data_IF_222038074205
#
_entry.id   IF_222038074205
#
_cell.length_a   1.000
_cell.length_b   1.000
_cell.length_c   1.000
_cell.angle_alpha   90.00
_cell.angle_beta   90.00
_cell.angle_gamma   90.00
#
_symmetry.space_group_name_H-M   'P 1'
#
loop_
_entity.id
_entity.type
_entity.pdbx_description
1 polymer ?
#
# COMPACT_ATOMS: atom_id res chain seq x y z
N UNK A 1 18.03 7.73 6.24
CA UNK A 1 17.78 8.21 5.20
C UNK A 1 16.91 9.12 5.08
N UNK A 2 17.37 10.37 4.15
CA UNK A 2 16.34 11.70 3.77
C UNK A 2 15.19 11.38 2.70
N UNK A 3 14.31 11.37 3.25
CA UNK A 3 12.84 11.62 1.78
C UNK A 3 12.39 13.11 1.37
N UNK A 4 12.07 12.71 0.82
CA UNK A 4 11.12 14.25 -0.23
C UNK A 4 10.28 14.23 -0.83
N UNK A 5 8.72 14.81 -0.80
CA UNK A 5 7.89 14.40 -1.28
C UNK A 5 8.14 14.76 -3.06
N UNK A 6 7.54 13.46 -3.65
CA UNK A 6 7.35 13.63 -5.46
C UNK A 6 6.04 14.45 -5.81
N UNK A 7 6.10 14.74 -6.86
CA UNK A 7 5.11 15.80 -7.51
C UNK A 7 3.68 14.61 -7.28
N UNK A 8 4.29 13.19 -7.46
CA UNK A 8 2.82 12.29 -7.72
C UNK A 8 1.81 12.86 -6.33
N UNK A 9 2.94 12.32 -5.08
CA UNK A 9 2.85 12.44 -3.26
C UNK A 9 2.06 13.90 -3.04
N UNK A 10 2.18 15.02 -3.82
CA UNK A 10 1.61 16.66 -3.93
C UNK A 10 0.34 16.43 -4.30
N UNK A 11 0.15 15.83 -5.54
CA UNK A 11 -1.20 15.36 -5.50
C UNK A 11 -2.15 14.82 -4.82
N UNK A 12 -1.30 13.54 -4.82
CA UNK A 12 -2.22 12.66 -3.62
C UNK A 12 -2.64 13.35 -2.10
N UNK A 13 -1.81 14.21 -1.74
CA UNK A 13 -1.90 15.13 -0.85
C UNK A 13 -3.33 16.06 -0.90
N UNK A 14 -3.24 16.56 -2.30
CA UNK A 14 -4.34 17.64 -2.97
C UNK A 14 -5.89 16.92 -3.22
N UNK A 15 -5.68 15.66 -3.87
CA UNK A 15 -6.84 14.89 -4.00
C UNK A 15 -7.23 14.20 -2.22
N UNK A 16 -7.82 14.69 -1.74
CA UNK A 16 -8.46 14.31 -0.67
C UNK A 16 -9.32 12.56 -0.69
N UNK A 17 -9.58 12.39 -1.46
CA UNK A 17 -10.37 10.65 -1.82
C UNK A 17 -9.43 10.28 -2.20
N UNK A 18 -9.58 8.93 -1.31
CA UNK A 18 -8.58 7.47 -2.16
C UNK A 18 -7.60 7.49 -1.72
N UNK A 19 -6.34 8.82 -1.65
CA UNK A 19 -5.05 8.53 -2.52
C UNK A 19 -3.99 7.96 -0.61
N UNK A 20 -4.18 8.80 0.33
CA UNK A 20 -3.61 8.86 1.45
C UNK A 20 -4.30 9.14 2.72
N UNK A 21 -4.36 8.15 3.86
CA UNK A 21 -5.04 8.30 5.03
C UNK A 21 -5.32 9.47 6.18
N UNK A 22 -5.63 9.71 6.49
CA UNK A 22 -5.38 11.05 7.64
C UNK A 22 -3.91 11.17 8.14
N UNK A 23 -3.28 10.28 8.75
CA UNK A 23 -2.65 9.91 9.61
C UNK A 23 -1.59 10.26 8.51
N UNK A 24 -1.40 9.57 7.42
CA UNK A 24 0.03 9.09 6.40
C UNK A 24 -0.10 10.54 5.78
N UNK A 25 -1.44 11.65 5.62
CA UNK A 25 -1.02 13.21 5.57
C UNK A 25 -0.44 13.82 6.20
N UNK A 26 -0.81 13.51 7.35
CA UNK A 26 0.16 14.48 8.55
C UNK A 26 1.35 13.75 8.57
N UNK A 27 1.94 12.95 8.47
CA UNK A 27 3.13 12.24 8.16
C UNK A 27 4.03 12.93 7.10
N UNK A 28 3.10 12.69 5.56
CA UNK A 28 3.73 13.49 4.91
C UNK A 28 3.62 14.57 4.56
N UNK A 29 3.46 15.33 5.27
CA UNK A 29 3.63 16.93 5.29
C UNK A 29 4.98 16.51 6.04
N UNK A 30 5.42 15.85 6.86
CA UNK A 30 6.86 16.21 7.67
C UNK A 30 8.07 16.02 6.38
N UNK A 31 8.12 15.36 5.45
CA UNK A 31 8.79 14.90 4.73
C UNK A 31 9.22 16.21 4.10
N UNK A 32 9.93 16.99 4.33
CA UNK A 32 10.05 18.21 3.76
C UNK A 32 11.55 18.30 3.30
N UNK A 33 12.86 17.29 3.30
CA UNK A 33 14.10 16.58 2.44
C UNK A 33 14.94 17.47 3.53
N UNK A 34 14.85 17.42 4.94
CA UNK A 34 15.52 18.20 6.23
C UNK A 34 15.54 17.47 7.14
N UNK A 35 14.19 16.71 7.60
CA UNK A 35 14.61 15.60 8.58
C UNK A 35 14.72 14.27 7.84
N UNK A 36 15.36 13.33 8.83
CA UNK A 36 15.62 12.12 8.56
C UNK A 36 13.58 11.29 9.05
N UNK A 37 13.99 9.83 8.20
CA UNK A 37 12.84 9.07 8.13
C UNK A 37 12.70 8.61 9.60
N UNK A 38 13.92 8.75 10.47
CA UNK A 38 13.61 7.75 11.98
C UNK A 38 13.40 9.32 12.93
N UNK A 39 13.38 10.02 12.91
CA UNK A 39 13.48 11.60 13.29
C UNK A 39 11.62 11.86 12.74
N UNK A 40 11.19 11.60 11.57
CA UNK A 40 9.76 11.67 11.37
C UNK A 40 8.77 10.82 11.63
N UNK A 41 9.39 9.38 11.92
CA UNK A 41 9.04 8.19 12.37
C UNK A 41 8.93 8.79 14.10
N UNK A 42 10.06 9.18 15.09
CA UNK A 42 9.59 9.48 16.04
C UNK A 42 8.47 10.77 17.06
N UNK A 43 8.33 11.31 15.49
CA UNK A 43 7.24 12.63 15.68
C UNK A 43 6.11 12.40 15.47
N UNK A 44 5.58 11.20 15.08
CA UNK A 44 4.55 10.65 14.28
C UNK A 44 4.07 9.37 15.06
N UNK A 45 5.14 8.82 15.98
CA UNK A 45 4.48 7.82 16.97
C UNK A 45 3.48 7.60 17.40
N UNK A 46 2.76 9.00 18.14
CA UNK A 46 1.89 9.36 18.91
C UNK A 46 0.74 9.36 18.04
N UNK A 47 0.74 9.27 17.00
CA UNK A 47 -0.16 8.85 15.37
C UNK A 47 -0.59 7.35 15.37
N UNK A 48 0.49 7.20 15.75
CA UNK A 48 0.85 5.38 15.27
C UNK A 48 1.16 5.08 13.51
N UNK A 49 2.18 6.15 12.92
CA UNK A 49 2.28 5.52 11.89
C UNK A 49 3.64 5.13 12.09
N UNK A 50 4.18 3.86 11.22
CA UNK A 50 4.96 3.09 11.46
C UNK A 50 6.39 2.53 9.95
N UNK A 51 7.43 2.13 10.46
CA UNK A 51 8.24 2.05 9.18
C UNK A 51 7.52 1.51 7.70
N UNK A 52 6.84 1.08 7.99
CA UNK A 52 5.90 0.22 6.61
C UNK A 52 4.63 1.00 5.88
N UNK A 53 4.39 2.08 6.75
CA UNK A 53 3.90 3.69 6.28
C UNK A 53 4.66 3.76 5.28
N UNK A 54 5.71 4.09 5.41
CA UNK A 54 6.52 5.40 5.03
C UNK A 54 7.54 4.22 3.77
N UNK A 55 7.39 3.04 3.59
CA UNK A 55 7.56 2.51 2.86
C UNK A 55 6.83 2.34 1.83
N UNK A 56 5.44 1.85 2.04
CA UNK A 56 4.26 2.15 1.09
C UNK A 56 4.37 3.42 0.47
N UNK A 57 4.21 4.56 1.22
CA UNK A 57 4.65 5.93 0.30
C UNK A 57 5.47 6.50 -0.63
N UNK A 58 7.26 5.28 -0.26
CA UNK A 58 7.91 4.56 -1.38
C UNK A 58 7.45 4.14 -1.99
N UNK A 59 6.57 3.12 -2.30
CA UNK A 59 6.40 1.95 -3.08
C UNK A 59 5.47 2.64 -3.89
N UNK A 60 4.30 3.59 -3.69
CA UNK A 60 3.98 3.97 -4.44
C UNK A 60 4.02 5.45 -4.96
N UNK A 61 5.38 5.65 -4.65
CA UNK A 61 6.16 6.91 -5.68
C UNK A 61 5.37 8.24 -5.01
N UNK A 62 5.29 8.29 -3.88
CA UNK A 62 4.96 9.60 -3.19
C UNK A 62 5.50 10.09 -2.38
N UNK A 63 6.81 9.24 -2.25
CA UNK A 63 7.93 9.75 -1.48
C UNK A 63 9.24 9.26 -2.28
N UNK A 64 10.42 10.04 -2.48
CA UNK A 64 11.83 9.47 -2.77
C UNK A 64 12.60 9.53 -2.30
N UNK A 65 13.64 9.42 -2.26
CA UNK A 65 15.25 9.48 -1.11
C UNK A 65 15.88 10.39 -1.67
N UNK A 66 15.67 11.92 -1.05
CA UNK A 66 17.05 13.00 -1.02
C UNK A 66 18.48 12.04 -1.80
N UNK A 67 18.66 11.95 -2.59
CA UNK A 67 20.30 11.94 -3.07
C UNK A 67 21.01 12.85 -3.14
N UNK A 68 21.46 13.00 -1.67
CA UNK A 68 22.38 14.06 -1.60
C UNK A 68 23.99 13.29 -2.05
N UNK A 69 24.55 14.90 -2.49
CA UNK A 69 25.67 14.17 -3.63
C UNK A 69 26.89 13.37 -2.95
N UNK A 70 27.15 12.65 -3.24
CA UNK A 70 27.61 11.30 -3.17
C UNK A 70 28.05 10.09 -4.07
N UNK A 71 28.71 10.50 -5.04
CA UNK A 71 29.14 9.84 -6.24
C UNK A 71 28.48 8.17 -6.49
N UNK A 72 27.38 7.86 -7.38
CA UNK A 72 26.98 6.38 -7.73
C UNK A 72 26.16 7.30 -8.40
N UNK A 73 26.23 7.79 -9.92
CA UNK A 73 25.49 8.31 -11.04
C UNK A 73 25.67 7.44 -12.13
N UNK A 74 24.54 6.99 -12.71
CA UNK A 74 24.45 6.31 -14.20
C UNK A 74 25.10 5.41 -14.76
N UNK A 75 24.96 4.51 -14.99
CA UNK A 75 24.68 3.34 -15.78
C UNK A 75 23.02 2.79 -15.93
N UNK A 76 21.91 2.69 -17.20
CA UNK A 76 22.49 3.52 -18.41
C UNK A 76 20.92 4.11 -19.22
N UNK A 77 20.64 4.95 -19.46
CA UNK A 77 19.83 5.64 -20.16
C UNK A 77 19.87 6.74 -20.79
N UNK A 78 20.01 6.73 -22.18
CA UNK A 78 20.21 7.62 -23.43
C UNK A 78 21.65 8.44 -23.11
N UNK A 79 22.58 8.78 -24.21
CA UNK A 79 22.14 9.03 -26.02
C UNK A 79 23.07 9.10 -26.30
N UNK A 80 22.98 8.97 -27.69
CA UNK A 80 23.35 9.47 -29.17
C UNK A 80 24.82 8.44 -29.86
N UNK A 81 24.66 7.71 -30.31
CA UNK A 81 25.13 7.75 -31.96
C UNK A 81 26.07 7.64 -33.02
N UNK A 82 26.23 7.03 -34.11
CA UNK A 82 27.60 6.96 -34.99
C UNK A 82 28.45 6.26 -34.54
N UNK A 83 29.00 5.61 -35.34
CA UNK A 83 29.27 4.94 -36.51
C UNK A 83 30.42 3.96 -36.94
N UNK A 84 30.21 3.42 -38.04
CA UNK A 84 29.35 3.07 -39.24
C UNK A 84 29.91 1.95 -39.92
N UNK A 85 28.99 0.92 -40.67
CA UNK A 85 29.68 -0.21 -41.77
C UNK A 85 30.29 -1.46 -41.74
N UNK A 86 30.20 -2.34 -42.11
CA UNK A 86 29.05 -3.35 -43.20
C UNK A 86 29.58 -4.49 -43.47
N UNK A 87 27.76 -4.82 -44.33
CA UNK A 87 28.15 -5.93 -44.89
C UNK A 87 28.34 -7.32 -44.15
N UNK A 88 27.31 -8.62 -44.05
CA UNK A 88 26.67 -9.45 -45.68
C UNK A 88 25.74 -10.57 -45.47
N UNK A 89 24.68 -10.56 -45.87
CA UNK A 89 23.81 -12.03 -46.45
C UNK A 89 23.84 -13.08 -45.39
N UNK A 90 22.45 -13.63 -45.19
CA UNK A 90 22.01 -15.04 -45.88
C UNK A 90 21.83 -16.34 -45.08
N UNK A 91 20.87 -17.16 -44.84
CA UNK A 91 20.69 -18.23 -44.37
C UNK A 91 20.47 -18.54 -43.06
N UNK A 92 19.74 -19.51 -42.77
CA UNK A 92 18.12 -19.79 -42.91
C UNK A 92 17.39 -20.88 -41.59
N UNK A 93 15.99 -20.76 -42.16
CA UNK A 93 15.10 -20.57 -41.09
C UNK A 93 14.81 -22.06 -39.91
N UNK A 94 14.16 -22.66 -39.21
CA UNK A 94 13.68 -23.12 -38.73
C UNK A 94 14.32 -23.50 -36.62
N UNK A 95 13.23 -23.27 -36.11
CA UNK A 95 11.91 -23.72 -35.86
C UNK A 95 11.27 -22.82 -35.18
N UNK A 96 9.96 -22.50 -35.63
CA UNK A 96 8.64 -22.24 -34.54
C UNK A 96 8.77 -22.88 -33.33
N UNK A 97 7.87 -22.13 -32.06
CA UNK A 97 6.88 -22.22 -31.65
C UNK A 97 6.16 -21.20 -30.78
N UNK A 98 5.20 -20.91 -30.14
CA UNK A 98 4.75 -20.68 -28.88
C UNK A 98 5.05 -19.24 -28.06
N UNK A 99 4.20 -18.32 -28.71
CA UNK A 99 3.32 -17.36 -28.06
C UNK A 99 3.25 -17.76 -26.77
N UNK A 100 3.18 -17.45 -25.35
CA UNK A 100 3.02 -17.90 -24.25
C UNK A 100 3.45 -16.56 -23.06
N UNK A 101 2.92 -15.65 -22.73
CA UNK A 101 3.63 -14.95 -21.02
C UNK A 101 4.14 -16.23 -20.48
N UNK A 102 5.12 -15.72 -19.49
CA UNK A 102 6.24 -16.77 -18.70
C UNK A 102 6.84 -15.73 -18.20
N UNK A 103 7.21 -15.16 -16.64
CA UNK A 103 6.37 -15.47 -15.95
C UNK A 103 7.25 -14.41 -14.38
N UNK A 104 6.38 -13.96 -14.13
CA UNK A 104 6.18 -13.23 -12.81
C UNK A 104 6.02 -13.42 -12.03
N UNK A 105 7.01 -14.41 -11.09
CA UNK A 105 6.88 -15.33 -10.10
C UNK A 105 8.48 -15.48 -9.47
N UNK A 106 8.67 -15.48 -7.74
CA UNK A 106 7.55 -15.14 -6.95
C UNK A 106 8.53 -14.33 -5.65
N UNK A 107 8.00 -13.64 -4.85
CA UNK A 107 7.52 -14.01 -3.06
C UNK A 107 7.68 -12.41 -2.42
N UNK A 108 6.92 -12.64 -1.39
CA UNK A 108 6.21 -12.71 -0.98
C UNK A 108 5.93 -12.07 0.09
N UNK A 109 4.83 -11.18 0.75
CA UNK A 109 4.13 -12.68 1.47
C UNK A 109 2.11 -12.01 1.89
N UNK A 110 1.60 -12.62 0.41
CA UNK A 110 0.46 -12.78 1.04
C UNK A 110 0.14 -14.58 1.68
N UNK A 111 -0.60 -14.72 2.34
CA UNK A 111 -0.94 -15.63 3.35
C UNK A 111 -2.59 -15.56 2.58
N UNK A 112 -3.09 -16.97 2.42
CA UNK A 112 -3.82 -17.15 1.49
C UNK A 112 -5.47 -16.59 1.49
N UNK A 113 -5.62 -15.47 0.61
CA UNK A 113 -7.38 -15.57 0.24
C UNK A 113 -7.39 -15.00 -0.79
N UNK A 114 -8.27 -15.68 -1.46
CA UNK A 114 -8.67 -14.47 -3.25
C UNK A 114 -8.64 -13.81 -3.74
N UNK A 115 -7.36 -13.57 -3.93
CA UNK A 115 -6.26 -12.72 -4.49
C UNK A 115 -6.81 -10.61 -4.62
N UNK A 116 -7.44 -11.05 -3.54
CA UNK A 116 -8.14 -9.37 -2.87
C UNK A 116 -6.67 -9.17 -1.93
N UNK A 117 -6.47 -7.87 -2.06
CA UNK A 117 -5.23 -7.40 -1.22
C UNK A 117 -6.60 -7.02 -0.03
N UNK A 118 -5.10 -6.69 1.55
CA UNK A 118 -5.89 -5.94 2.68
C UNK A 118 -6.13 -5.11 2.34
N UNK A 119 -5.71 -4.10 1.69
CA UNK A 119 -6.30 -2.42 1.31
C UNK A 119 -8.08 -2.64 0.82
N UNK A 120 -8.24 -3.54 0.15
CA UNK A 120 -9.55 -4.06 -0.77
C UNK A 120 -10.78 -4.40 0.22
N UNK A 121 -10.08 -5.61 1.89
CA UNK A 121 -10.65 -6.53 2.21
C UNK A 121 -10.92 -5.68 3.37
N UNK A 122 -10.27 -4.62 3.67
CA UNK A 122 -10.84 -3.76 4.31
C UNK A 122 -11.24 -2.33 3.91
N UNK A 123 -11.66 -1.97 3.07
CA UNK A 123 -12.61 -1.41 2.06
C UNK A 123 -13.82 -1.68 2.51
N UNK A 124 -13.64 -3.16 1.81
CA UNK A 124 -14.90 -3.90 1.37
C UNK A 124 -15.69 -4.39 3.00
N UNK A 125 -14.97 -5.13 3.75
CA UNK A 125 -15.34 -4.82 5.08
C UNK A 125 -15.78 -4.02 6.63
N UNK A 126 -15.00 -2.87 6.28
CA UNK A 126 -15.12 -1.56 7.05
C UNK A 126 -16.54 -1.10 6.99
N UNK A 127 -17.24 -1.02 5.85
CA UNK A 127 -18.93 -0.59 6.14
C UNK A 127 -19.83 -1.07 6.89
N UNK A 128 -19.29 -3.15 6.74
CA UNK A 128 -20.29 -3.67 6.98
C UNK A 128 -19.97 -3.87 8.74
N UNK A 129 -18.18 -3.87 8.97
CA UNK A 129 -18.48 -3.49 10.66
C UNK A 129 -19.09 -2.48 11.13
N UNK A 130 -19.06 -1.38 10.45
CA UNK A 130 -19.66 -0.26 11.30
C UNK A 130 -21.41 -0.42 11.34
N UNK A 131 -21.81 -1.32 10.10
CA UNK A 131 -23.39 -1.42 9.90
C UNK A 131 -23.82 -2.08 11.32
N UNK A 132 -22.85 -3.37 11.40
CA UNK A 132 -23.35 -4.55 12.08
C UNK A 132 -23.02 -4.03 14.06
N UNK A 133 -21.81 -3.11 14.20
CA UNK A 133 -21.65 -2.45 15.62
C UNK A 133 -22.63 -1.18 15.85
N UNK A 134 -23.40 -0.63 14.52
CA UNK A 134 -24.20 0.84 15.15
C UNK A 134 -25.86 -0.10 15.92
N UNK A 135 -26.20 -0.96 15.13
CA UNK A 135 -27.09 -1.76 15.31
C UNK A 135 -26.97 -2.18 16.68
N UNK A 136 -26.08 -2.14 17.51
CA UNK A 136 -26.09 -2.82 18.78
C UNK A 136 -26.29 -1.49 19.86
N UNK A 137 -26.60 -0.59 19.59
CA UNK A 137 -26.90 0.40 20.24
C UNK A 137 -26.03 0.74 21.46
N UNK A 138 -26.50 1.37 22.95
CA UNK A 138 -25.46 1.72 23.65
C UNK A 138 -24.62 0.38 24.84
N UNK A 139 -25.15 -0.58 24.17
CA UNK A 139 -24.09 -1.80 24.37
C UNK A 139 -22.72 -2.10 23.46
N UNK A 140 -22.93 -1.95 22.29
CA UNK A 140 -21.81 -1.60 21.66
C UNK A 140 -21.37 -0.37 20.85
N UNK A 141 -21.92 0.62 21.66
CA UNK A 141 -21.04 1.81 21.46
C UNK A 141 -19.37 1.79 21.97
N UNK A 142 -18.82 1.09 22.50
CA UNK A 142 -17.44 0.78 22.75
C UNK A 142 -16.77 -0.06 21.91
N UNK A 143 -17.69 -0.89 20.74
CA UNK A 143 -17.02 -2.12 20.18
C UNK A 143 -17.33 -0.66 18.81
N UNK A 144 -18.06 -0.01 18.33
CA UNK A 144 -18.29 0.76 17.05
C UNK A 144 -17.37 1.95 17.24
N UNK A 145 -16.95 2.62 18.57
CA UNK A 145 -16.00 3.71 18.51
C UNK A 145 -14.45 2.79 18.49
N UNK A 146 -14.43 1.32 18.33
CA UNK A 146 -13.28 0.55 18.11
C UNK A 146 -13.02 0.27 16.68
N UNK A 147 -13.94 0.36 16.10
CA UNK A 147 -14.09 -0.06 14.46
C UNK A 147 -14.11 1.37 13.62
N UNK A 148 -14.47 2.36 14.18
CA UNK A 148 -14.38 3.89 13.22
C UNK A 148 -12.97 4.14 14.00
N UNK A 149 -12.08 3.35 14.90
CA UNK A 149 -10.83 3.38 14.90
C UNK A 149 -10.11 2.40 14.56
N UNK A 150 -10.20 1.89 14.11
CA UNK A 150 -9.80 0.28 13.13
C UNK A 150 -9.10 0.86 11.90
N UNK A 151 -7.99 1.49 11.16
CA UNK A 151 -7.23 2.10 9.80
C UNK A 151 -6.92 0.97 9.04
N UNK A 152 -6.93 -0.14 9.32
CA UNK A 152 -6.34 -1.29 8.53
C UNK A 152 -6.83 -2.55 8.73
N UNK A 153 -6.66 -3.71 7.62
CA UNK A 153 -7.00 -5.23 7.33
C UNK A 153 -7.00 -5.61 8.89
N UNK A 154 -5.49 -5.49 9.52
CA UNK A 154 -5.24 -5.99 10.76
C UNK A 154 -5.74 -5.40 12.01
N UNK A 155 -5.90 -4.11 12.00
CA UNK A 155 -7.29 -3.92 13.19
C UNK A 155 -8.27 -4.12 13.18
N UNK A 156 -8.98 -4.12 12.29
CA UNK A 156 -10.18 -4.88 11.79
C UNK A 156 -10.38 -6.18 11.83
N UNK A 157 -9.26 -7.15 11.60
CA UNK A 157 -9.25 -8.34 11.74
C UNK A 157 -9.32 -8.88 13.36
N UNK A 158 -8.12 -8.11 14.47
CA UNK A 158 -8.19 -8.09 15.69
C UNK A 158 -9.33 -7.75 16.33
N UNK A 159 -10.57 -6.94 15.27
CA UNK A 159 -11.89 -6.97 16.60
C UNK A 159 -12.74 -7.77 16.15
N UNK A 160 -12.74 -9.03 15.08
CA UNK A 160 -13.47 -9.85 14.43
C UNK A 160 -14.10 -10.66 15.12
N UNK A 161 -13.15 -10.98 16.43
CA UNK A 161 -14.07 -12.33 17.38
C UNK A 161 -15.19 -11.40 18.39
N UNK A 162 -14.73 -10.18 18.95
CA UNK A 162 -15.62 -9.36 19.51
C UNK A 162 -17.07 -8.61 18.89
N UNK A 163 -16.65 -8.52 17.53
CA UNK A 163 -17.87 -8.06 16.57
C UNK A 163 -18.52 -9.45 16.36
N UNK A 164 -18.55 -10.30 16.23
CA UNK A 164 -19.06 -12.41 16.36
C UNK A 164 -19.71 -12.43 17.59
N UNK A 165 -18.90 -12.36 18.87
CA UNK A 165 -19.11 -12.75 20.05
C UNK A 165 -20.78 -11.64 20.04
N UNK A 166 -20.36 -9.88 19.79
CA UNK A 166 -21.63 -9.11 20.13
C UNK A 166 -22.87 -9.32 19.14
N UNK A 167 -22.55 -9.45 17.52
CA UNK A 167 -23.55 -10.07 16.75
C UNK A 167 -24.25 -11.51 16.43
N UNK A 168 -23.19 -12.26 16.87
CA UNK A 168 -23.93 -13.35 16.65
C UNK A 168 -23.52 -13.86 15.14
N UNK A 169 -23.22 -15.50 15.01
CA UNK A 169 -22.61 -16.04 13.54
C UNK A 169 -23.39 -15.95 12.80
N UNK A 170 -24.82 -15.56 12.32
CA UNK A 170 -25.32 -15.54 11.26
C UNK A 170 -25.53 -13.97 10.65
N UNK A 171 -24.96 -12.82 11.69
CA UNK A 171 -25.22 -11.62 11.83
C UNK A 171 -23.51 -11.46 10.57
N UNK A 172 -22.67 -11.88 11.88
CA UNK A 172 -21.17 -12.09 11.50
C UNK A 172 -20.60 -12.01 9.95
N UNK A 173 -21.50 -13.63 9.40
CA UNK A 173 -21.08 -14.25 8.35
C UNK A 173 -20.73 -13.16 6.81
N UNK A 174 -21.51 -12.33 6.57
CA UNK A 174 -21.19 -10.75 5.67
C UNK A 174 -19.95 -10.32 5.80
N UNK A 175 -19.71 -9.77 6.91
CA UNK A 175 -18.45 -9.46 7.62
C UNK A 175 -17.33 -10.31 7.10
N UNK A 176 -17.03 -11.33 7.61
CA UNK A 176 -16.21 -12.42 7.35
C UNK A 176 -15.91 -13.04 6.48
N UNK A 177 -16.74 -13.14 5.20
CA UNK A 177 -16.79 -13.16 4.29
C UNK A 177 -15.83 -11.41 3.57
N UNK A 178 -16.38 -10.64 3.67
CA UNK A 178 -15.89 -9.22 3.40
C UNK A 178 -14.35 -9.04 3.53
N UNK A 179 -13.96 -9.64 5.06
CA UNK A 179 -13.02 -9.47 5.55
C UNK A 179 -11.59 -10.67 5.07
N UNK A 180 -11.97 -11.73 4.97
CA UNK A 180 -11.32 -13.32 5.04
C UNK A 180 -11.30 -14.11 3.54
N UNK A 181 -12.55 -13.97 3.37
CA UNK A 181 -13.14 -14.81 1.69
C UNK A 181 -12.14 -13.74 0.91
#
# INVERSE_FOLDING_TARGET
MVLVKTQAGQEALKDRQGGLTSRQRSAFILFDGKRSTGEVLAATAAMGITQDDVQAMISLGLLEPQSGSGAGAAVAAAAAAKGTGQAVAAANAASSASSTSYEATVAMEAVKGSGRSDQQRYTDAYPIATELTAGLGLRGFRLNLAVEGAGSFSDLAALAPKIREAVGDAKFARFDKALFD
#
